data_IF_888945510200
#
_entry.id   IF_888945510200
#
_cell.length_a   1.000
_cell.length_b   1.000
_cell.length_c   1.000
_cell.angle_alpha   90.00
_cell.angle_beta   90.00
_cell.angle_gamma   90.00
#
_symmetry.space_group_name_H-M   'P 1'
#
loop_
_entity.id
_entity.type
_entity.pdbx_description
1 polymer ?
#
# COMPACT_ATOMS: atom_id res chain seq x y z
N UNK A 1 17.01 24.07 5.70
CA UNK A 1 17.68 24.68 5.59
C UNK A 1 16.96 26.07 5.39
N UNK A 2 17.11 26.94 6.45
CA UNK A 2 16.26 28.48 6.37
C UNK A 2 17.01 28.78 5.27
N UNK A 3 16.26 29.71 4.45
CA UNK A 3 16.02 31.00 3.48
C UNK A 3 16.46 31.85 4.85
N UNK A 4 18.14 31.95 4.67
CA UNK A 4 18.44 33.40 5.58
C UNK A 4 17.86 35.09 4.35
N UNK A 5 16.26 34.75 5.02
CA UNK A 5 15.81 36.26 4.65
C UNK A 5 16.72 37.09 4.75
N UNK A 6 17.08 37.83 4.46
CA UNK A 6 18.53 38.98 3.97
C UNK A 6 18.05 39.95 4.77
N UNK A 7 17.18 40.08 6.05
CA UNK A 7 16.72 41.56 6.85
C UNK A 7 17.90 42.34 7.09
N UNK A 8 18.97 41.68 7.13
CA UNK A 8 20.21 42.90 7.32
C UNK A 8 20.37 43.89 5.89
N UNK A 9 20.21 43.16 5.04
CA UNK A 9 20.29 44.06 3.35
C UNK A 9 18.72 44.94 3.14
N UNK A 10 17.59 44.46 3.55
CA UNK A 10 16.47 45.13 3.62
C UNK A 10 16.28 46.14 4.25
N UNK A 11 16.66 45.88 5.65
CA UNK A 11 16.53 47.00 6.61
C UNK A 11 17.87 47.91 6.57
N UNK A 12 19.23 47.70 5.60
CA UNK A 12 20.29 48.30 4.99
C UNK A 12 19.66 49.33 4.33
N UNK A 13 18.42 48.73 3.05
CA UNK A 13 18.08 49.46 2.51
C UNK A 13 16.50 50.70 2.57
N UNK A 14 16.35 50.02 3.91
CA UNK A 14 15.24 51.16 4.69
C UNK A 14 16.06 52.53 5.09
N UNK A 15 17.15 52.18 6.05
CA UNK A 15 18.04 53.16 6.32
C UNK A 15 18.34 54.44 5.47
N UNK A 16 19.31 54.01 4.71
CA UNK A 16 19.72 54.81 3.42
C UNK A 16 18.24 56.05 2.84
N UNK A 17 17.55 55.45 3.02
CA UNK A 17 16.69 56.36 2.25
C UNK A 17 16.02 57.18 3.74
N UNK A 18 16.00 56.59 4.95
CA UNK A 18 15.75 57.43 6.18
C UNK A 18 16.67 58.29 6.67
N UNK A 19 18.18 58.17 6.18
CA UNK A 19 19.34 59.48 6.28
C UNK A 19 19.25 60.48 5.65
N UNK A 20 18.42 59.91 3.87
CA UNK A 20 18.81 60.62 3.08
C UNK A 20 17.27 61.82 3.19
N UNK A 21 16.27 61.48 3.71
CA UNK A 21 15.03 62.56 4.22
C UNK A 21 15.21 62.89 5.65
N UNK A 22 16.07 62.48 6.54
CA UNK A 22 16.55 63.34 7.50
C UNK A 22 17.60 64.57 7.30
N UNK A 23 18.19 64.60 6.20
CA UNK A 23 18.96 65.61 5.74
C UNK A 23 18.76 66.62 4.95
N UNK A 24 17.59 66.78 5.32
CA UNK A 24 16.88 68.47 4.58
C UNK A 24 16.47 69.27 4.59
N UNK A 25 17.39 69.75 5.63
CA UNK A 25 17.37 71.51 6.32
C UNK A 25 18.26 72.09 5.81
N UNK A 26 20.04 71.64 5.59
CA UNK A 26 21.14 72.25 4.89
C UNK A 26 21.86 72.05 3.96
N UNK A 27 21.49 70.90 3.29
CA UNK A 27 22.32 70.29 2.33
C UNK A 27 21.85 70.10 1.07
N UNK A 28 21.80 70.62 -0.18
CA UNK A 28 21.14 70.50 -1.47
C UNK A 28 21.69 69.28 -1.73
N UNK A 29 20.87 68.35 -1.97
CA UNK A 29 20.45 66.75 -2.62
C UNK A 29 21.07 67.22 -3.92
N UNK A 30 22.18 66.06 -4.37
CA UNK A 30 22.16 66.76 -6.26
C UNK A 30 20.89 65.66 -6.34
N UNK A 31 20.41 66.65 -8.16
CA UNK A 31 19.12 65.53 -8.79
C UNK A 31 19.48 64.02 -8.95
N UNK A 32 20.64 63.65 -8.85
CA UNK A 32 20.44 62.31 -9.36
C UNK A 32 20.31 61.46 -8.06
N UNK A 33 20.97 61.94 -6.71
CA UNK A 33 20.32 61.10 -5.60
C UNK A 33 18.76 61.28 -5.34
N UNK A 34 17.79 62.05 -5.76
CA UNK A 34 16.56 62.69 -5.65
C UNK A 34 15.81 61.40 -6.44
N UNK A 35 16.73 61.28 -7.66
CA UNK A 35 16.00 60.24 -9.21
C UNK A 35 16.21 59.06 -8.41
N UNK A 36 17.42 58.62 -7.55
CA UNK A 36 17.47 57.26 -7.09
C UNK A 36 16.60 56.70 -6.34
N UNK A 37 16.44 57.92 -5.23
CA UNK A 37 15.33 57.45 -4.04
C UNK A 37 14.17 57.70 -4.45
N UNK A 38 13.52 58.54 -5.53
CA UNK A 38 12.46 58.10 -6.29
C UNK A 38 12.18 56.89 -6.64
N UNK A 39 13.25 56.50 -7.47
CA UNK A 39 13.12 54.67 -7.98
C UNK A 39 12.85 53.85 -6.79
N UNK A 40 13.74 54.16 -5.93
CA UNK A 40 13.92 53.10 -4.95
C UNK A 40 12.77 53.29 -4.47
N UNK A 41 11.79 54.17 -3.84
CA UNK A 41 10.41 54.39 -3.55
C UNK A 41 9.32 53.76 -4.44
N UNK A 42 9.30 53.98 -6.13
CA UNK A 42 8.51 52.92 -6.51
C UNK A 42 8.89 51.60 -6.56
N UNK A 43 9.48 51.37 -6.42
CA UNK A 43 10.05 49.82 -6.41
C UNK A 43 9.77 48.80 -5.34
N UNK A 44 9.84 49.71 -3.91
CA UNK A 44 9.11 49.53 -2.90
C UNK A 44 7.59 49.40 -3.14
N UNK A 45 6.87 50.64 -2.92
CA UNK A 45 5.79 50.56 -3.23
C UNK A 45 5.35 49.47 -4.41
N UNK A 46 5.49 49.24 -5.15
CA UNK A 46 5.76 47.72 -6.39
C UNK A 46 5.48 46.41 -5.46
N UNK A 47 6.80 46.52 -5.23
CA UNK A 47 6.74 45.06 -4.08
C UNK A 47 5.70 45.05 -2.85
N UNK A 48 5.73 46.03 -1.98
CA UNK A 48 4.07 46.07 -1.43
C UNK A 48 2.75 45.87 -1.92
N UNK A 49 3.28 46.42 -3.02
CA UNK A 49 1.21 46.24 -3.77
C UNK A 49 1.44 45.10 -4.06
N UNK A 50 2.13 44.07 -5.19
CA UNK A 50 2.33 43.29 -5.40
C UNK A 50 2.34 42.13 -4.33
N UNK A 51 3.07 42.29 -3.27
CA UNK A 51 2.30 41.38 -1.72
C UNK A 51 1.18 41.89 -1.21
N UNK A 52 0.32 42.81 -0.73
CA UNK A 52 -0.79 42.87 -0.56
C UNK A 52 -1.97 42.94 -2.00
N UNK A 53 -1.90 42.49 -3.07
CA UNK A 53 -2.71 42.44 -4.22
C UNK A 53 -2.41 40.82 -3.97
N UNK A 54 -0.78 39.95 -4.02
CA UNK A 54 -1.13 38.79 -3.77
C UNK A 54 -1.59 38.25 -2.51
N UNK A 55 -1.44 38.57 -1.52
CA UNK A 55 -2.35 38.47 0.21
C UNK A 55 -4.01 38.63 -0.15
N UNK A 56 -4.51 39.50 -0.97
CA UNK A 56 -5.90 39.77 -1.15
C UNK A 56 -6.24 38.59 -2.23
N UNK A 57 -5.34 38.28 -3.11
CA UNK A 57 -6.11 37.50 -3.88
C UNK A 57 -6.02 35.86 -3.60
N UNK A 58 -5.76 35.77 -2.71
CA UNK A 58 -5.69 33.98 -2.04
C UNK A 58 -6.56 33.69 -1.88
N UNK A 59 -7.49 33.63 -2.83
CA UNK A 59 -9.17 32.97 -2.45
C UNK A 59 -8.28 31.10 -2.29
N UNK A 60 -9.40 30.81 -1.51
CA UNK A 60 -9.07 29.36 -0.84
C UNK A 60 -9.96 28.55 -2.04
N UNK A 61 -8.54 27.75 -2.69
CA UNK A 61 -9.66 26.88 -4.13
C UNK A 61 -10.29 25.53 -3.46
N UNK A 62 -11.69 26.11 -3.15
CA UNK A 62 -12.78 25.43 -2.89
C UNK A 62 -12.99 24.12 -3.61
N UNK A 63 -13.15 23.35 -4.81
CA UNK A 63 -13.16 22.69 -6.04
C UNK A 63 -12.23 22.26 -5.35
N UNK A 64 -10.77 22.69 -5.91
CA UNK A 64 -9.58 21.48 -5.66
C UNK A 64 -9.51 20.81 -4.48
N UNK A 65 -10.06 21.21 -3.07
CA UNK A 65 -9.86 20.64 -1.89
C UNK A 65 -11.02 19.81 -1.85
N UNK A 66 -12.30 19.67 -2.70
CA UNK A 66 -13.22 18.48 -2.97
C UNK A 66 -12.54 17.55 -3.66
N UNK A 67 -11.97 17.75 -4.54
CA UNK A 67 -11.23 16.69 -5.47
C UNK A 67 -10.04 16.21 -4.84
N UNK A 68 -9.56 16.19 -4.25
CA UNK A 68 -8.11 15.96 -3.31
C UNK A 68 -8.93 15.53 -1.84
N UNK A 69 -10.11 15.29 -1.80
CA UNK A 69 -10.54 14.79 -0.36
C UNK A 69 -10.79 13.57 -1.18
N UNK A 70 -11.97 13.96 -2.29
CA UNK A 70 -12.69 12.76 -3.18
C UNK A 70 -11.27 11.83 -3.60
N UNK A 71 -9.86 12.33 -4.13
CA UNK A 71 -9.20 11.18 -4.15
C UNK A 71 -8.44 10.36 -2.83
N UNK A 72 -8.50 11.64 -1.82
CA UNK A 72 -7.55 11.01 -0.85
C UNK A 72 -8.81 9.67 -0.29
N UNK A 73 -9.98 9.72 0.05
CA UNK A 73 -11.10 9.38 0.16
C UNK A 73 -10.72 7.56 -0.04
N UNK A 74 -10.76 7.87 -1.75
CA UNK A 74 -10.39 6.77 -2.66
C UNK A 74 -9.07 5.96 -2.21
N UNK A 75 -8.15 6.72 -2.39
CA UNK A 75 -6.77 5.86 -2.01
C UNK A 75 -6.70 5.13 -0.39
N UNK A 76 -7.03 6.12 0.22
CA UNK A 76 -8.02 5.30 2.04
C UNK A 76 -8.35 4.31 1.70
N UNK A 77 -9.75 4.05 0.61
CA UNK A 77 -10.23 2.71 0.84
C UNK A 77 -9.36 1.72 -0.17
N UNK A 78 -8.95 2.21 -1.16
CA UNK A 78 -8.18 1.16 -1.97
C UNK A 78 -6.50 0.29 -0.93
N UNK A 79 -6.41 1.55 0.03
CA UNK A 79 -5.48 0.98 1.12
C UNK A 79 -6.04 -0.41 1.89
N UNK A 80 -7.33 0.11 2.75
CA UNK A 80 -7.99 -0.48 3.49
C UNK A 80 -8.15 -1.62 2.45
N UNK A 81 -8.91 -2.34 1.43
CA UNK A 81 -9.08 -3.41 0.80
C UNK A 81 -8.08 -4.35 0.56
N UNK A 82 -6.77 -3.70 0.23
CA UNK A 82 -5.63 -4.28 0.34
C UNK A 82 -5.27 -4.48 1.42
N UNK A 83 -5.33 -4.00 2.72
CA UNK A 83 -4.89 -4.85 3.74
C UNK A 83 -5.43 -5.79 4.45
N UNK A 84 -7.16 -5.60 4.14
CA UNK A 84 -7.96 -6.68 4.69
C UNK A 84 -7.46 -7.78 3.86
N UNK A 85 -6.83 -7.76 2.49
CA UNK A 85 -6.61 -9.03 1.16
C UNK A 85 -5.32 -9.64 2.13
N UNK A 86 -4.50 -8.83 2.45
CA UNK A 86 -3.23 -9.56 2.70
C UNK A 86 -3.32 -9.90 3.91
N UNK A 87 -4.03 -9.49 5.30
CA UNK A 87 -4.15 -9.81 6.31
C UNK A 87 -4.93 -11.34 5.68
N UNK A 88 -5.64 -11.46 5.13
CA UNK A 88 -6.82 -12.93 4.78
C UNK A 88 -5.32 -14.01 4.59
N UNK A 89 -4.50 -13.24 3.71
CA UNK A 89 -3.42 -14.05 3.17
C UNK A 89 -2.35 -14.40 4.49
N UNK A 90 -2.20 -13.69 5.25
CA UNK A 90 -1.49 -13.99 6.65
C UNK A 90 -2.17 -14.89 7.63
N UNK A 91 -3.77 -14.64 7.69
CA UNK A 91 -4.12 -15.58 9.06
C UNK A 91 -5.19 -16.32 8.80
N UNK A 92 -5.62 -16.38 7.20
CA UNK A 92 -7.13 -17.31 6.91
C UNK A 92 -5.82 -18.41 6.23
N UNK A 93 -4.35 -18.65 5.73
CA UNK A 93 -3.72 -19.55 5.18
C UNK A 93 -2.52 -19.55 5.48
N UNK A 94 -2.40 -18.39 6.47
CA UNK A 94 -0.86 -18.47 7.41
C UNK A 94 -0.89 -19.56 8.70
N UNK A 95 -2.11 -19.85 9.01
CA UNK A 95 -1.84 -20.65 10.60
C UNK A 95 -1.14 -21.84 9.91
N UNK A 96 -1.11 -22.24 8.96
CA UNK A 96 0.16 -23.50 8.24
C UNK A 96 1.45 -23.24 8.16
N UNK A 97 2.11 -21.43 8.44
CA UNK A 97 3.28 -21.48 8.29
C UNK A 97 3.81 -21.10 9.13
N UNK A 98 3.22 -20.50 10.56
CA UNK A 98 3.55 -19.93 11.38
C UNK A 98 4.44 -21.14 12.34
N UNK A 99 4.29 -22.62 12.62
CA UNK A 99 4.50 -23.21 13.17
C UNK A 99 6.22 -23.91 12.49
N UNK A 100 6.53 -23.69 11.14
CA UNK A 100 7.66 -24.03 10.81
C UNK A 100 8.64 -23.15 10.10
N UNK A 101 8.80 -22.44 11.45
CA UNK A 101 10.20 -21.07 10.67
C UNK A 101 11.56 -21.37 10.50
N UNK A 102 12.02 -22.93 10.25
CA UNK A 102 13.51 -22.92 9.89
C UNK A 102 13.80 -23.12 8.59
N UNK A 103 12.95 -22.74 7.41
CA UNK A 103 12.96 -22.39 6.78
C UNK A 103 13.14 -20.91 6.04
N UNK A 104 14.11 -20.43 5.53
CA UNK A 104 14.67 -19.16 5.38
C UNK A 104 13.67 -18.51 4.01
N UNK A 105 13.01 -19.36 3.50
CA UNK A 105 12.16 -18.95 2.42
C UNK A 105 11.11 -18.62 3.27
N UNK A 106 10.45 -19.17 4.19
CA UNK A 106 9.13 -18.46 4.67
C UNK A 106 9.31 -18.18 5.58
N UNK A 107 10.41 -17.58 6.60
CA UNK A 107 11.00 -16.55 7.30
C UNK A 107 10.62 -15.31 5.88
N UNK A 108 11.17 -15.38 4.99
CA UNK A 108 11.27 -13.86 4.40
C UNK A 108 9.43 -13.65 3.55
N UNK A 109 9.14 -15.01 3.43
CA UNK A 109 7.19 -14.94 3.00
C UNK A 109 6.63 -14.26 4.44
N UNK A 110 6.94 -14.35 5.27
CA UNK A 110 6.15 -14.19 6.63
C UNK A 110 6.73 -12.69 7.20
N UNK A 111 7.75 -12.03 6.87
CA UNK A 111 8.30 -11.39 7.35
C UNK A 111 8.18 -10.29 6.00
N UNK A 112 8.21 -10.15 4.82
CA UNK A 112 7.35 -9.48 3.93
C UNK A 112 6.34 -9.59 3.57
N UNK A 113 5.46 -10.13 4.15
CA UNK A 113 3.81 -10.05 4.40
C UNK A 113 3.60 -8.83 5.19
N UNK A 114 4.10 -9.02 7.09
CA UNK A 114 4.35 -8.52 7.82
C UNK A 114 4.87 -6.97 7.36
N UNK A 115 5.73 -6.58 6.40
CA UNK A 115 6.42 -5.51 6.15
C UNK A 115 4.68 -5.05 5.05
N UNK A 116 4.51 -5.81 4.47
CA UNK A 116 3.36 -5.06 3.77
C UNK A 116 2.76 -4.97 3.91
N UNK A 117 2.19 -5.36 5.13
CA UNK A 117 0.80 -4.71 5.88
C UNK A 117 1.30 -3.86 7.20
N UNK A 118 2.12 -3.20 7.62
CA UNK A 118 3.04 -1.85 7.95
C UNK A 118 3.11 -1.47 6.63
N UNK A 119 3.64 -1.18 5.86
CA UNK A 119 3.27 -0.31 4.76
C UNK A 119 1.58 -0.07 4.59
N UNK A 120 0.80 -0.44 3.97
CA UNK A 120 -0.53 -0.39 3.94
C UNK A 120 -0.86 0.57 5.74
N UNK A 121 -0.70 0.52 6.55
CA UNK A 121 -0.74 0.96 7.81
C UNK A 121 -0.54 2.65 7.85
N UNK A 122 0.89 2.85 7.61
CA UNK A 122 1.32 3.44 7.54
C UNK A 122 1.47 4.49 5.88
N UNK A 123 0.74 3.85 4.65
CA UNK A 123 0.38 5.01 3.55
C UNK A 123 -1.44 5.61 4.30
N UNK A 124 -2.16 4.85 5.01
CA UNK A 124 -3.26 5.43 5.43
C UNK A 124 -2.94 6.26 6.40
N UNK A 125 -2.27 5.97 7.69
CA UNK A 125 -1.99 7.50 8.03
C UNK A 125 -1.31 8.66 7.68
N UNK A 126 -0.38 8.30 6.63
CA UNK A 126 0.25 9.28 5.52
C UNK A 126 -1.04 10.22 4.82
N UNK A 127 -1.86 9.52 4.52
CA UNK A 127 -2.98 10.10 3.53
C UNK A 127 -3.94 10.95 4.40
N UNK A 128 -4.23 10.58 5.57
CA UNK A 128 -5.02 11.15 6.71
C UNK A 128 -4.33 12.63 7.04
N UNK A 129 -2.77 12.43 7.46
CA UNK A 129 -1.94 13.20 7.78
C UNK A 129 -2.41 14.39 6.07
N UNK A 130 -1.64 14.10 5.13
CA UNK A 130 -1.96 14.60 3.69
C UNK A 130 -2.91 15.41 3.68
N UNK A 131 -4.46 14.86 3.95
CA UNK A 131 -5.67 15.38 3.97
C UNK A 131 -6.15 16.51 5.16
N UNK A 132 -5.63 16.47 6.39
CA UNK A 132 -5.24 17.52 6.94
C UNK A 132 -4.47 18.87 6.86
N UNK A 133 -3.21 18.50 6.54
CA UNK A 133 -2.01 19.64 6.12
C UNK A 133 -3.03 20.16 4.61
N UNK A 134 -3.63 19.71 3.50
CA UNK A 134 -4.04 20.11 2.61
C UNK A 134 -5.71 21.15 2.82
N UNK A 135 -6.28 20.72 3.87
CA UNK A 135 -7.02 21.56 4.77
C UNK A 135 -6.56 23.10 5.03
N UNK A 136 -5.24 23.10 5.81
CA UNK A 136 -4.38 24.23 6.60
C UNK A 136 -3.86 24.72 5.22
N UNK A 137 -3.39 24.35 3.89
CA UNK A 137 -3.10 25.02 3.02
C UNK A 137 -1.94 25.84 2.91
N UNK A 138 -1.02 25.44 4.04
CA UNK A 138 0.60 26.02 3.91
C UNK A 138 1.32 24.84 3.40
N UNK A 139 2.16 25.51 1.72
CA UNK A 139 2.89 24.85 1.30
C UNK A 139 4.02 23.81 1.74
N UNK A 140 4.78 24.64 3.03
CA UNK A 140 5.91 23.48 3.66
C UNK A 140 5.53 22.21 3.91
N UNK A 141 4.12 22.11 4.67
CA UNK A 141 3.59 20.72 5.42
C UNK A 141 3.46 19.81 3.95
N UNK A 142 2.39 20.56 2.94
CA UNK A 142 2.02 19.37 1.73
C UNK A 142 3.18 19.11 1.55
N UNK A 143 4.16 19.73 0.72
CA UNK A 143 5.22 19.64 0.27
C UNK A 143 6.19 18.05 1.27
N UNK A 144 5.65 18.34 2.55
CA UNK A 144 7.25 16.94 3.06
C UNK A 144 5.87 16.18 3.46
N UNK A 145 4.51 15.99 4.04
CA UNK A 145 3.93 15.28 4.27
C UNK A 145 3.09 14.17 2.74
N UNK A 146 3.24 14.58 1.26
CA UNK A 146 3.41 14.57 0.43
C UNK A 146 4.61 13.46 0.12
N UNK A 147 5.52 14.54 0.08
CA UNK A 147 7.00 13.65 -0.19
C UNK A 147 7.50 12.27 1.12
N UNK A 148 6.72 12.30 2.25
CA UNK A 148 6.52 10.96 3.16
C UNK A 148 5.39 9.90 2.23
N UNK A 149 4.58 10.76 1.70
CA UNK A 149 3.56 9.29 1.74
C UNK A 149 3.83 9.04 0.19
N UNK A 150 4.40 9.50 -0.84
CA UNK A 150 5.34 9.17 -2.32
C UNK A 150 6.14 8.32 -1.90
N UNK A 151 7.16 8.40 -1.07
CA UNK A 151 8.12 7.21 -0.68
C UNK A 151 7.41 6.13 -0.11
N UNK A 152 6.38 6.10 0.95
CA UNK A 152 5.52 4.74 1.46
C UNK A 152 4.76 3.95 -0.13
N UNK A 153 3.95 4.82 -0.85
CA UNK A 153 3.76 4.33 -2.09
C UNK A 153 4.86 3.60 -3.22
N UNK A 154 5.69 4.29 -3.36
CA UNK A 154 7.04 3.39 -3.95
C UNK A 154 7.64 2.68 -3.27
N UNK A 155 7.76 2.28 -1.71
CA UNK A 155 7.83 1.21 -1.52
C UNK A 155 7.01 0.11 -1.35
N UNK A 156 5.66 0.39 -1.69
CA UNK A 156 4.93 -0.49 -1.76
C UNK A 156 4.54 -0.92 -3.24
N UNK A 157 4.42 -0.62 -4.18
CA UNK A 157 4.92 -0.70 -5.59
C UNK A 157 6.18 -1.67 -5.87
N UNK A 158 7.58 -0.93 -4.86
CA UNK A 158 8.26 -1.80 -4.92
C UNK A 158 8.72 -3.48 -4.53
N UNK A 159 7.07 -4.10 -3.43
CA UNK A 159 6.87 -5.27 -3.65
C UNK A 159 6.02 -6.12 -4.73
N UNK A 160 6.13 -5.48 -5.21
CA UNK A 160 5.36 -5.87 -6.67
C UNK A 160 6.16 -7.33 -7.49
N UNK A 161 7.55 -7.11 -7.54
CA UNK A 161 8.35 -8.55 -7.85
C UNK A 161 8.21 -9.51 -7.26
N UNK A 162 8.23 -9.13 -5.62
CA UNK A 162 7.44 -10.45 -4.55
C UNK A 162 6.75 -10.91 -5.09
N UNK A 163 5.49 -10.17 -4.86
CA UNK A 163 4.22 -11.11 -5.17
C UNK A 163 4.18 -11.80 -6.65
N UNK A 164 4.94 -11.23 -7.76
CA UNK A 164 4.75 -12.25 -9.08
C UNK A 164 5.85 -13.07 -8.69
N UNK A 165 6.36 -13.43 -8.45
CA UNK A 165 7.53 -14.31 -7.59
C UNK A 165 7.02 -14.90 -6.94
N UNK A 166 5.98 -14.92 -5.80
CA UNK A 166 5.14 -15.51 -4.69
C UNK A 166 4.00 -16.51 -5.58
N UNK A 167 3.28 -15.58 -6.71
CA UNK A 167 2.31 -16.03 -7.70
C UNK A 167 3.11 -17.06 -8.57
N UNK A 168 4.11 -17.17 -9.40
CA UNK A 168 5.21 -17.70 -10.20
C UNK A 168 4.77 -19.06 -9.62
N UNK A 169 5.61 -19.05 -7.95
CA UNK A 169 5.88 -20.68 -7.27
C UNK A 169 4.73 -20.49 -6.31
N UNK A 170 3.95 -20.53 -6.85
CA UNK A 170 2.88 -20.31 -5.33
C UNK A 170 2.42 -21.77 -4.95
N UNK A 171 2.30 -22.79 -6.28
CA UNK A 171 2.44 -24.32 -5.78
C UNK A 171 3.33 -24.96 -5.33
N UNK A 172 4.61 -24.86 -5.34
CA UNK A 172 5.96 -24.94 -4.85
C UNK A 172 6.19 -24.80 -3.37
N UNK A 173 5.99 -23.43 -3.27
CA UNK A 173 5.66 -22.95 -1.58
C UNK A 173 4.81 -23.27 -1.21
N UNK A 174 3.94 -23.81 -1.55
CA UNK A 174 2.60 -24.84 -0.52
C UNK A 174 3.07 -25.40 -0.44
N UNK A 175 3.35 -26.62 -1.46
CA UNK A 175 3.79 -28.09 -1.25
C UNK A 175 5.42 -28.22 -0.26
N UNK A 176 6.01 -27.13 -0.18
CA UNK A 176 7.37 -27.42 0.41
C UNK A 176 6.85 -26.71 1.94
N UNK A 177 6.13 -25.87 2.08
CA UNK A 177 5.67 -25.38 3.48
C UNK A 177 4.52 -26.50 4.52
N UNK A 178 3.70 -27.29 3.78
CA UNK A 178 2.91 -28.35 4.00
C UNK A 178 3.76 -29.76 4.12
N UNK A 179 4.74 -29.60 3.46
CA UNK A 179 5.63 -31.51 3.48
C UNK A 179 6.58 -30.68 4.66
N UNK A 180 6.96 -29.82 5.14
CA UNK A 180 7.90 -29.23 6.44
C UNK A 180 6.86 -29.05 7.33
N UNK A 181 5.70 -28.84 7.21
CA UNK A 181 4.72 -29.02 8.50
C UNK A 181 4.37 -30.32 9.39
N UNK A 182 4.10 -31.03 8.23
CA UNK A 182 3.68 -32.88 8.20
C UNK A 182 4.95 -33.58 9.13
N UNK A 183 5.99 -32.64 8.05
CA UNK A 183 7.29 -33.65 9.08
C UNK A 183 7.71 -33.46 10.23
N UNK A 184 7.08 -32.31 10.67
CA UNK A 184 7.53 -31.80 11.87
C UNK A 184 6.96 -32.04 13.33
N UNK A 185 5.45 -32.76 12.39
CA UNK A 185 4.36 -33.25 13.38
C UNK A 185 3.80 -31.82 14.22
N UNK A 186 3.82 -30.46 13.31
CA UNK A 186 3.09 -29.61 13.98
C UNK A 186 1.84 -29.38 14.32
N UNK A 187 1.52 -30.50 13.14
CA UNK A 187 -0.08 -30.08 12.61
C UNK A 187 -0.82 -31.57 13.48
N UNK A 188 -2.04 -31.80 14.09
CA UNK A 188 -2.40 -32.71 14.49
C UNK A 188 -3.31 -33.20 13.57
N UNK A 189 -3.72 -34.92 13.49
CA UNK A 189 -4.13 -35.26 12.14
C UNK A 189 -5.52 -34.51 12.28
N UNK A 190 -6.44 -34.01 13.24
CA UNK A 190 -7.87 -33.41 13.40
C UNK A 190 -7.70 -32.06 12.56
N UNK A 191 -6.46 -31.75 12.61
CA UNK A 191 -6.21 -29.99 11.87
C UNK A 191 -6.17 -30.12 10.26
N UNK A 192 -5.44 -31.27 9.96
CA UNK A 192 -5.15 -31.82 8.71
C UNK A 192 -6.79 -32.24 7.79
N UNK A 193 -7.58 -32.69 8.81
CA UNK A 193 -8.61 -33.37 8.43
C UNK A 193 -9.79 -32.37 8.63
N UNK A 194 -9.94 -31.21 9.77
CA UNK A 194 -10.45 -30.10 9.00
C UNK A 194 -10.23 -28.96 7.50
N UNK A 195 -8.93 -28.90 7.72
CA UNK A 195 -8.49 -28.07 6.06
C UNK A 195 -9.03 -28.58 5.06
N UNK A 196 -8.66 -30.01 4.89
CA UNK A 196 -9.34 -31.03 3.95
C UNK A 196 -10.71 -31.09 3.95
N UNK A 197 -11.82 -31.35 4.95
CA UNK A 197 -12.56 -30.98 5.27
C UNK A 197 -13.50 -29.54 4.24
N UNK A 198 -13.01 -28.50 5.01
CA UNK A 198 -13.23 -27.16 4.84
C UNK A 198 -12.86 -26.51 3.16
N UNK A 199 -12.14 -27.14 2.51
CA UNK A 199 -11.41 -27.31 1.33
C UNK A 199 -12.17 -28.47 0.16
N UNK A 200 -12.54 -29.07 0.62
CA UNK A 200 -13.41 -29.96 -0.19
C UNK A 200 -12.56 -30.82 -1.20
N UNK A 201 -11.17 -31.06 -0.39
CA UNK A 201 -10.43 -31.96 -1.45
C UNK A 201 -10.09 -33.09 -0.28
N UNK A 202 -8.16 -34.40 -1.34
CA UNK A 202 -8.25 -34.78 -0.63
C UNK A 202 -6.82 -35.57 -1.64
N UNK A 203 -5.89 -35.67 -0.54
CA UNK A 203 -4.50 -36.17 -0.70
C UNK A 203 -3.47 -34.37 -0.69
N UNK A 204 -2.52 -34.88 -0.88
CA UNK A 204 -1.45 -33.66 -0.84
C UNK A 204 -1.63 -33.54 -2.27
N UNK A 205 -0.43 -33.41 -2.39
CA UNK A 205 0.14 -34.08 -4.08
C UNK A 205 -0.78 -34.74 -5.08
N UNK A 206 -1.37 -35.44 -4.76
CA UNK A 206 -2.27 -36.19 -5.34
C UNK A 206 -3.39 -36.89 -4.44
N UNK A 207 -4.29 -36.94 -4.99
CA UNK A 207 -5.64 -37.64 -4.50
C UNK A 207 -5.44 -39.41 -3.74
N UNK A 208 -4.19 -40.16 -4.26
CA UNK A 208 -4.32 -41.06 -3.78
C UNK A 208 -2.83 -41.37 -3.10
N UNK A 209 -2.47 -40.01 -2.50
CA UNK A 209 -1.65 -39.99 -1.53
C UNK A 209 -1.79 -40.87 0.51
N UNK A 210 -3.02 -40.85 0.29
CA UNK A 210 -3.50 -41.57 1.74
C UNK A 210 -3.19 -43.21 1.59
N UNK A 211 -2.94 -43.75 0.22
CA UNK A 211 -2.73 -44.78 0.18
C UNK A 211 -1.49 -45.18 0.05
N UNK A 212 -0.79 -44.42 -0.31
CA UNK A 212 0.75 -44.40 -0.41
C UNK A 212 1.84 -44.50 0.62
N UNK A 213 2.74 -44.88 0.90
CA UNK A 213 3.89 -45.36 2.35
C UNK A 213 4.29 -43.64 2.45
N UNK A 214 4.57 -42.67 1.52
CA UNK A 214 4.79 -41.35 1.17
C UNK A 214 3.67 -40.58 0.94
N UNK A 215 2.72 -39.54 1.75
CA UNK A 215 1.93 -38.55 1.71
C UNK A 215 2.47 -37.48 0.87
N UNK A 216 3.52 -36.97 0.93
CA UNK A 216 4.19 -36.12 0.72
C UNK A 216 6.30 -36.08 -0.29
N UNK A 217 6.44 -36.06 -1.22
CA UNK A 217 7.70 -35.94 -1.67
C UNK A 217 7.84 -34.72 -2.36
N UNK A 218 8.73 -33.66 -1.71
CA UNK A 218 8.41 -32.43 -1.90
C UNK A 218 10.12 -31.79 -2.24
N UNK A 219 10.49 -31.68 -3.64
CA UNK A 219 11.63 -30.99 -3.25
C UNK A 219 11.56 -29.68 -2.70
N UNK A 220 12.80 -29.32 -1.92
CA UNK A 220 12.63 -27.34 -1.87
C UNK A 220 13.39 -26.41 -2.24
N UNK A 221 12.70 -25.41 -2.38
CA UNK A 221 12.89 -24.67 -3.78
C UNK A 221 14.30 -24.34 -3.76
N UNK A 222 14.75 -23.46 -2.39
CA UNK A 222 16.38 -23.10 -2.28
C UNK A 222 17.74 -24.55 -2.05
N UNK A 223 17.37 -25.63 -1.44
CA UNK A 223 18.80 -26.50 -1.23
C UNK A 223 18.14 -27.68 -2.33
N UNK A 224 17.26 -27.48 -3.02
CA UNK A 224 16.93 -28.92 -3.94
C UNK A 224 16.93 -30.48 -3.11
N UNK A 225 16.97 -30.08 -1.53
CA UNK A 225 16.69 -31.74 -0.75
C UNK A 225 15.34 -31.68 -1.13
N UNK A 226 15.15 -33.13 -1.07
CA UNK A 226 13.98 -33.81 -0.84
C UNK A 226 13.14 -34.39 0.55
N UNK A 227 11.61 -33.91 0.97
CA UNK A 227 11.21 -33.76 2.51
C UNK A 227 10.37 -34.75 1.36
N UNK A 228 10.40 -36.55 2.32
CA UNK A 228 9.87 -37.12 2.12
C UNK A 228 8.82 -37.51 3.58
N UNK A 229 7.42 -37.32 3.37
CA UNK A 229 6.46 -37.15 4.43
C UNK A 229 6.36 -38.38 4.63
N UNK A 230 6.69 -39.54 5.79
CA UNK A 230 6.02 -40.93 5.74
C UNK A 230 4.53 -41.02 6.11
N UNK A 231 3.80 -41.82 5.21
CA UNK A 231 2.67 -42.32 5.63
C UNK A 231 2.35 -43.33 7.56
N UNK A 232 1.92 -42.22 8.17
CA UNK A 232 1.76 -43.22 9.87
C UNK A 232 0.42 -43.96 9.49
N UNK A 233 -0.46 -43.99 8.82
CA UNK A 233 -1.64 -44.63 8.58
C UNK A 233 -2.52 -44.55 9.86
N UNK A 234 -2.56 -43.56 10.71
CA UNK A 234 -3.02 -43.33 11.77
C UNK A 234 -4.63 -42.88 11.59
N UNK A 235 -5.13 -42.57 10.72
CA UNK A 235 -6.47 -42.63 9.87
C UNK A 235 -7.02 -43.54 9.89
N UNK A 236 -6.87 -44.83 9.37
CA UNK A 236 -7.05 -45.99 9.38
C UNK A 236 -8.43 -46.45 10.27
N UNK A 237 -7.48 -46.17 11.51
CA UNK A 237 -8.16 -46.31 12.98
C UNK A 237 -9.29 -45.97 13.19
N UNK A 238 -9.28 -44.22 12.91
CA UNK A 238 -9.62 -43.24 12.80
C UNK A 238 -11.26 -43.74 12.22
N UNK A 239 -10.64 -44.29 10.87
CA UNK A 239 -11.95 -44.00 9.96
C UNK A 239 -12.58 -45.48 9.93
N UNK A 240 -12.09 -46.63 10.48
CA UNK A 240 -12.44 -47.88 11.28
C UNK A 240 -13.38 -47.26 12.38
N UNK A 241 -13.28 -46.82 13.41
CA UNK A 241 -13.81 -46.36 14.69
C UNK A 241 -15.43 -45.80 13.78
N UNK A 242 -15.07 -44.32 12.88
CA UNK A 242 -16.40 -43.91 12.83
C UNK A 242 -17.38 -44.39 11.43
N UNK A 243 -16.70 -45.75 10.92
CA UNK A 243 -17.54 -46.14 9.71
C UNK A 243 -17.83 -47.63 10.64
N UNK A 244 -18.32 -47.64 11.75
CA UNK A 244 -18.56 -48.73 12.72
C UNK A 244 -18.06 -50.07 12.28
N UNK A 245 -17.04 -50.22 12.17
CA UNK A 245 -15.98 -51.34 11.88
C UNK A 245 -16.04 -51.87 11.05
N UNK A 246 -16.11 -50.84 9.90
CA UNK A 246 -16.19 -51.40 8.05
C UNK A 246 -14.55 -50.99 8.30
N UNK A 247 -14.01 -52.00 6.91
CA UNK A 247 -12.42 -50.92 6.85
C UNK A 247 -12.74 -49.84 5.56
N UNK A 248 -11.56 -49.42 5.23
CA UNK A 248 -11.80 -47.64 4.74
C UNK A 248 -11.02 -47.73 3.51
N UNK A 249 -11.15 -47.28 2.46
CA UNK A 249 -10.33 -46.54 1.58
C UNK A 249 -9.09 -45.81 1.42
N UNK A 250 -9.97 -44.81 1.87
CA UNK A 250 -9.35 -43.14 2.36
C UNK A 250 -10.00 -42.78 3.23
N UNK A 251 -9.29 -41.82 3.97
CA UNK A 251 -10.40 -41.49 5.13
C UNK A 251 -11.68 -40.90 4.44
N UNK A 252 -12.19 -40.98 5.77
CA UNK A 252 -13.61 -40.51 5.46
C UNK A 252 -13.93 -38.89 5.46
N UNK A 253 -13.41 -38.07 5.68
CA UNK A 253 -13.31 -36.65 4.98
C UNK A 253 -12.49 -36.25 3.31
N UNK A 254 -12.45 -37.34 3.27
CA UNK A 254 -12.24 -37.25 1.79
C UNK A 254 -13.22 -37.57 1.12
N UNK A 255 -14.60 -37.78 0.77
CA UNK A 255 -15.58 -38.21 0.44
C UNK A 255 -16.80 -36.92 0.55
N UNK A 256 -16.98 -37.32 -0.47
CA UNK A 256 -18.23 -36.36 -0.40
C UNK A 256 -19.71 -36.93 -0.42
N UNK A 257 -19.89 -37.83 -0.17
CA UNK A 257 -21.01 -38.97 0.17
C UNK A 257 -20.51 -40.06 1.73
N UNK A 258 -20.93 -39.74 1.97
CA UNK A 258 -21.41 -40.84 3.58
C UNK A 258 -20.49 -42.29 3.67
N UNK A 259 -20.78 -42.21 2.26
CA UNK A 259 -20.44 -44.61 2.14
C UNK A 259 -19.09 -44.84 1.11
N UNK A 260 -18.42 -42.97 0.33
CA UNK A 260 -17.65 -43.81 -0.48
C UNK A 260 -16.27 -44.25 -0.25
N UNK A 261 -16.04 -43.99 1.61
CA UNK A 261 -14.71 -44.70 2.05
C UNK A 261 -15.14 -45.63 2.58
N UNK A 262 -16.21 -46.54 2.31
CA UNK A 262 -16.58 -47.90 3.01
C UNK A 262 -16.15 -48.89 2.24
N UNK A 263 -15.67 -50.09 2.61
CA UNK A 263 -15.73 -51.28 2.09
C UNK A 263 -16.05 -52.28 3.15
N UNK A 264 -16.82 -53.15 2.08
CA UNK A 264 -17.87 -54.37 3.34
C UNK A 264 -16.81 -55.55 3.40
N UNK A 265 -15.89 -54.91 4.30
CA UNK A 265 -14.56 -55.69 4.73
C UNK A 265 -14.72 -55.65 6.22
N UNK A 266 -14.29 -56.64 7.13
CA UNK A 266 -13.85 -55.94 8.75
C UNK A 266 -12.44 -55.45 8.71
N UNK A 267 -13.04 -54.13 9.85
CA UNK A 267 -11.98 -52.97 9.57
C UNK A 267 -11.24 -53.33 10.37
N UNK A 268 -11.76 -53.85 12.10
CA UNK A 268 -10.94 -53.95 13.35
C UNK A 268 -9.35 -54.57 13.10
N UNK A 269 -9.61 -55.79 12.40
CA UNK A 269 -8.30 -56.68 12.20
C UNK A 269 -7.26 -55.96 11.28
N UNK A 270 -7.87 -55.35 10.06
CA UNK A 270 -7.02 -54.53 9.29
C UNK A 270 -5.96 -53.66 9.98
N UNK A 271 -6.99 -52.52 10.56
CA UNK A 271 -6.51 -51.64 11.21
C UNK A 271 -5.37 -51.51 12.14
N UNK A 272 -5.57 -52.43 13.11
CA UNK A 272 -4.52 -52.93 13.84
C UNK A 272 -3.64 -53.45 13.50
N UNK A 273 -3.08 -54.44 12.58
CA UNK A 273 -2.24 -54.64 11.75
C UNK A 273 -1.18 -53.91 11.07
N UNK A 274 -1.97 -52.61 10.50
CA UNK A 274 -1.47 -51.56 9.44
C UNK A 274 -0.96 -51.01 10.45
N UNK A 275 -1.67 -50.58 11.36
CA UNK A 275 -0.84 -49.42 12.63
C UNK A 275 0.63 -50.62 13.16
N UNK A 276 0.49 -51.46 13.40
CA UNK A 276 1.99 -51.86 13.94
C UNK A 276 2.83 -52.17 12.48
N UNK A 277 2.48 -52.26 11.45
CA UNK A 277 3.10 -52.48 10.16
C UNK A 277 3.98 -51.19 10.33
N UNK A 278 2.85 -49.97 10.13
CA UNK A 278 3.46 -48.58 10.34
C UNK A 278 4.53 -48.07 10.99
N UNK A 279 4.34 -48.39 12.03
CA UNK A 279 4.70 -48.52 13.51
C UNK A 279 6.40 -48.94 13.13
N UNK A 280 6.84 -50.06 11.82
CA UNK A 280 8.37 -50.25 11.49
C UNK A 280 8.40 -49.86 10.44
N UNK A 281 7.35 -49.70 9.53
CA UNK A 281 8.10 -49.41 8.39
C UNK A 281 6.56 -48.95 7.19
N UNK A 282 6.62 -47.63 6.63
CA UNK A 282 5.56 -47.25 6.21
C UNK A 282 5.22 -48.21 4.93
N UNK A 283 6.25 -49.01 3.91
CA UNK A 283 6.17 -49.35 3.04
C UNK A 283 5.46 -50.20 3.19
N UNK A 284 6.29 -51.24 4.19
CA UNK A 284 5.31 -52.71 4.88
C UNK A 284 3.75 -52.26 4.52
N UNK A 285 3.29 -51.32 5.38
CA UNK A 285 2.22 -51.02 5.75
C UNK A 285 1.24 -50.63 4.82
N UNK A 286 1.76 -50.11 3.53
CA UNK A 286 1.85 -49.22 1.76
C UNK A 286 0.74 -50.80 1.15
N UNK A 287 1.96 -51.99 1.30
CA UNK A 287 1.89 -52.72 0.30
C UNK A 287 0.56 -53.91 1.04
N UNK A 288 0.42 -53.99 2.81
CA UNK A 288 -0.31 -54.80 3.28
C UNK A 288 -1.86 -53.75 2.98
N UNK A 289 -1.83 -52.53 2.84
CA UNK A 289 -3.15 -51.64 2.80
C UNK A 289 -3.45 -52.54 1.04
N UNK A 290 -2.81 -51.68 0.42
CA UNK A 290 -2.75 -52.59 -1.17
C UNK A 290 -3.43 -53.79 -1.46
N UNK A 291 -2.65 -54.68 -0.94
CA UNK A 291 -2.99 -56.62 -1.55
C UNK A 291 -4.43 -56.49 -0.68
N UNK A 292 -4.71 -56.22 0.47
CA UNK A 292 -5.92 -56.08 1.11
C UNK A 292 -7.46 -55.51 0.95
N UNK A 293 -7.39 -53.96 0.49
CA UNK A 293 -8.15 -53.10 0.32
C UNK A 293 -8.25 -53.01 -1.41
N UNK A 294 -7.46 -52.76 -1.69
CA UNK A 294 -6.81 -52.30 -3.14
C UNK A 294 -6.20 -50.81 -3.36
N UNK A 295 -6.23 -50.36 -4.47
CA UNK A 295 -5.26 -49.30 -4.99
C UNK A 295 -6.35 -48.44 -5.75
N UNK A 296 -7.99 -48.87 -5.72
CA UNK A 296 -8.78 -48.33 -6.40
C UNK A 296 -9.24 -47.07 -5.84
N UNK A 297 -9.24 -45.79 -6.36
CA UNK A 297 -10.33 -44.74 -5.87
C UNK A 297 -11.51 -44.72 -5.62
N UNK A 298 -12.44 -44.45 -4.44
CA UNK A 298 -13.40 -44.95 -4.13
C UNK A 298 -14.36 -43.73 -5.53
N UNK A 299 -15.58 -44.24 -6.04
CA UNK A 299 -16.48 -43.21 -6.22
C UNK A 299 -16.85 -42.02 -5.23
N UNK A 300 -17.09 -41.09 -5.61
CA UNK A 300 -17.65 -40.29 -4.51
C UNK A 300 -16.55 -39.05 -3.73
N UNK A 301 -15.23 -39.55 -4.08
CA UNK A 301 -14.58 -39.06 -3.61
C UNK A 301 -14.14 -37.68 -4.04
N UNK A 302 -13.80 -36.62 -3.12
CA UNK A 302 -13.56 -35.39 -3.95
C UNK A 302 -12.19 -35.32 -5.19
N UNK A 303 -12.55 -34.55 -5.88
CA UNK A 303 -11.70 -34.76 -7.25
C UNK A 303 -10.48 -33.80 -7.03
N UNK A 304 -10.17 -33.35 -6.04
CA UNK A 304 -8.93 -32.48 -6.42
C UNK A 304 -7.63 -32.88 -5.18
N UNK A 305 -6.57 -32.52 -5.50
CA UNK A 305 -5.78 -32.78 -4.62
C UNK A 305 -5.52 -31.33 -3.95
N UNK A 306 -4.87 -31.33 -2.19
CA UNK A 306 -5.57 -30.07 -1.31
C UNK A 306 -4.20 -29.00 -2.06
N UNK A 307 -3.06 -29.53 -2.22
CA UNK A 307 -1.76 -28.57 -2.26
C UNK A 307 -2.51 -27.64 -3.51
N UNK A 308 -3.40 -28.29 -5.03
CA UNK A 308 -3.50 -27.18 -6.31
C UNK A 308 -4.48 -26.32 -5.42
N UNK A 309 -5.34 -26.98 -4.88
CA UNK A 309 -6.70 -26.22 -4.34
C UNK A 309 -5.66 -24.98 -3.38
N UNK A 310 -5.12 -24.85 -2.27
CA UNK A 310 -4.89 -23.93 -1.82
C UNK A 310 -4.17 -23.19 -2.49
N UNK A 311 -3.30 -23.96 -3.73
CA UNK A 311 -1.93 -23.08 -4.19
C UNK A 311 -2.76 -22.14 -5.47
N UNK A 312 -4.14 -22.82 -5.61
CA UNK A 312 -5.33 -21.48 -6.89
C UNK A 312 -5.60 -20.66 -6.03
N UNK A 313 -6.41 -20.98 -4.29
CA UNK A 313 -6.84 -19.73 -3.83
C UNK A 313 -5.87 -18.57 -3.46
N UNK A 314 -4.47 -19.24 -3.14
CA UNK A 314 -3.59 -18.65 -2.85
C UNK A 314 -3.13 -17.48 -3.99
N UNK A 315 -3.16 -18.15 -5.27
CA UNK A 315 -2.59 -17.42 -6.78
C UNK A 315 -4.03 -16.65 -7.18
N UNK A 316 -4.80 -16.51 -6.62
CA UNK A 316 -6.09 -15.89 -6.89
C UNK A 316 -5.96 -14.78 -5.85
N UNK A 317 -5.75 -14.95 -4.92
CA UNK A 317 -5.71 -14.22 -3.33
C UNK A 317 -4.69 -13.09 -4.06
N UNK A 318 -3.39 -13.37 -4.38
CA UNK A 318 -2.42 -12.67 -4.85
C UNK A 318 -2.70 -11.64 -6.04
N UNK A 319 -3.35 -13.01 -7.27
CA UNK A 319 -3.56 -11.71 -8.40
C UNK A 319 -4.36 -10.69 -8.32
N UNK A 320 -5.95 -10.75 -7.19
CA UNK A 320 -6.79 -10.06 -6.89
C UNK A 320 -5.63 -8.95 -6.37
N UNK A 321 -4.64 -8.98 -5.50
CA UNK A 321 -4.00 -7.99 -4.35
C UNK A 321 -3.07 -7.24 -5.99
N UNK A 322 -2.38 -7.49 -6.57
CA UNK A 322 -1.90 -6.83 -8.18
C UNK A 322 -3.02 -6.34 -8.57
N UNK A 323 -4.15 -6.39 -9.04
CA UNK A 323 -5.57 -5.81 -9.45
C UNK A 323 -5.55 -4.51 -8.87
N UNK A 324 -5.18 -4.23 -7.41
CA UNK A 324 -6.11 -3.23 -6.35
C UNK A 324 -4.66 -2.22 -6.68
N UNK A 325 -3.60 -2.72 -6.81
CA UNK A 325 -1.99 -1.81 -6.79
C UNK A 325 -2.42 -0.72 -7.71
N UNK A 326 -2.98 -1.13 -8.89
CA UNK A 326 -2.94 -0.41 -10.24
C UNK A 326 -3.91 0.47 -9.78
N UNK A 327 -5.16 0.55 -9.52
CA UNK A 327 -6.25 1.83 -9.13
C UNK A 327 -5.15 2.85 -8.59
N UNK A 328 -4.40 1.95 -7.11
CA UNK A 328 -3.98 3.24 -6.08
C UNK A 328 -2.67 3.54 -6.79
N UNK A 329 -2.14 2.98 -7.75
CA UNK A 329 -0.78 3.68 -8.89
C UNK A 329 -1.51 4.81 -9.66
N UNK A 330 -2.82 4.99 -9.69
CA UNK A 330 -3.70 5.92 -10.39
C UNK A 330 -3.73 6.86 -9.80
N UNK A 331 -4.71 6.75 -8.94
CA UNK A 331 -5.01 7.11 -8.07
C UNK A 331 -3.85 8.19 -7.01
N UNK A 332 -2.31 7.76 -7.07
CA UNK A 332 -1.22 8.43 -7.12
C UNK A 332 -0.74 9.64 -8.15
N UNK A 333 -0.92 8.89 -8.78
CA UNK A 333 -0.48 10.04 -10.15
C UNK A 333 -1.30 11.39 -10.15
N UNK A 334 -2.71 10.79 -10.00
CA UNK A 334 -4.00 12.09 -9.94
C UNK A 334 -3.43 13.17 -8.07
N UNK A 335 -2.95 12.59 -7.76
CA UNK A 335 -2.85 13.22 -6.23
C UNK A 335 -1.50 14.05 -6.60
N UNK A 336 -0.33 13.25 -7.25
CA UNK A 336 0.62 13.71 -7.81
C UNK A 336 0.53 15.33 -8.28
N UNK A 337 0.10 14.77 -9.71
CA UNK A 337 -0.84 16.38 -10.49
C UNK A 337 -1.36 17.74 -9.27
N UNK A 338 -2.52 17.39 -8.32
CA UNK A 338 -2.85 17.96 -7.74
C UNK A 338 -2.17 19.13 -6.81
N UNK A 339 -1.27 18.11 -5.77
CA UNK A 339 0.05 18.45 -4.96
C UNK A 339 0.59 19.67 -5.72
N UNK A 340 1.28 19.28 -6.83
CA UNK A 340 2.18 19.83 -7.98
C UNK A 340 0.80 21.14 -7.85
N UNK A 341 -0.14 21.41 -8.51
CA UNK A 341 -0.95 22.16 -8.95
C UNK A 341 -1.12 23.27 -7.59
N UNK A 342 -0.85 22.64 -6.36
CA UNK A 342 -1.20 23.59 -5.45
C UNK A 342 0.17 24.00 -5.31
N UNK A 343 1.31 23.54 -5.28
CA UNK A 343 2.79 23.99 -4.86
C UNK A 343 2.96 25.27 -5.75
N UNK A 344 2.62 25.11 -7.13
CA UNK A 344 2.33 25.86 -8.17
C UNK A 344 1.48 27.29 -7.79
N UNK A 345 0.26 27.12 -6.90
CA UNK A 345 -0.50 27.98 -6.82
C UNK A 345 0.18 28.94 -5.68
N UNK A 346 0.80 28.42 -4.43
CA UNK A 346 1.20 28.88 -3.41
C UNK A 346 2.74 29.41 -3.42
N UNK A 347 3.55 28.79 -4.07
CA UNK A 347 4.50 29.49 -4.76
C UNK A 347 4.54 30.94 -5.21
N UNK A 348 2.89 31.23 -5.81
CA UNK A 348 3.08 32.85 -6.49
C UNK A 348 2.90 32.52 -7.87
N UNK A 349 4.58 31.59 -8.31
CA UNK A 349 4.31 30.91 -9.97
C UNK A 349 3.25 31.05 -10.90
N UNK A 350 2.24 30.69 -10.17
CA UNK A 350 0.91 30.70 -10.92
C UNK A 350 -0.01 32.00 -11.38
N UNK A 351 0.45 33.30 -10.45
CA UNK A 351 -0.12 34.20 -10.06
C UNK A 351 0.51 35.57 -10.40
N UNK A 352 1.79 35.97 -10.64
CA UNK A 352 2.48 36.81 -11.22
C UNK A 352 2.10 37.11 -12.55
N UNK A 353 1.66 38.32 -12.97
CA UNK A 353 0.99 38.89 -14.31
C UNK A 353 -0.62 38.91 -14.29
N UNK A 354 -1.40 39.86 -13.28
CA UNK A 354 -2.04 41.00 -14.71
C UNK A 354 -1.58 42.09 -14.62
N UNK A 355 -0.82 42.51 -13.55
CA UNK A 355 -1.03 44.15 -13.39
C UNK A 355 0.68 44.92 -13.84
N UNK A 356 1.54 43.94 -14.54
CA UNK A 356 2.32 45.24 -15.18
C UNK A 356 2.29 44.92 -16.47
N UNK A 357 1.40 46.09 -16.76
CA UNK A 357 1.29 46.77 -18.36
C UNK A 357 1.24 46.03 -19.68
N UNK A 358 0.48 46.23 -20.44
CA UNK A 358 0.04 45.31 -21.72
C UNK A 358 1.18 45.64 -21.97
N UNK A 359 2.11 44.70 -22.52
CA UNK A 359 2.95 43.70 -23.63
C UNK A 359 3.07 42.24 -23.26
N UNK A 360 2.31 41.36 -24.11
CA UNK A 360 2.17 40.45 -24.57
C UNK A 360 2.16 39.07 -23.76
N UNK A 361 0.84 38.12 -23.64
CA UNK A 361 0.57 37.41 -23.15
C UNK A 361 1.23 36.37 -22.08
N UNK A 362 1.35 36.26 -20.67
CA UNK A 362 2.02 35.62 -19.89
C UNK A 362 1.78 33.84 -19.77
N UNK A 363 2.35 32.66 -20.19
CA UNK A 363 2.55 31.79 -20.19
C UNK A 363 2.14 30.86 -18.64
N UNK A 364 0.85 31.04 -18.27
CA UNK A 364 0.32 30.26 -17.39
C UNK A 364 0.92 28.67 -17.80
N UNK A 365 1.11 28.10 -16.63
CA UNK A 365 1.12 26.78 -16.74
C UNK A 365 0.29 26.31 -17.19
N UNK A 366 -0.17 25.38 -18.62
CA UNK A 366 -2.03 25.11 -18.77
C UNK A 366 -2.82 24.52 -17.31
N UNK A 367 -2.26 23.79 -16.91
CA UNK A 367 -2.74 22.92 -15.63
C UNK A 367 -3.20 24.12 -14.83
N UNK A 368 -2.27 24.88 -14.18
CA UNK A 368 -2.96 25.58 -12.82
C UNK A 368 -3.81 26.77 -13.33
N UNK A 369 -3.97 27.02 -14.88
CA UNK A 369 -4.54 28.32 -15.41
C UNK A 369 -6.13 27.13 -15.94
N UNK A 370 -6.38 25.99 -15.54
CA UNK A 370 -7.57 25.19 -15.87
C UNK A 370 -8.15 25.15 -14.59
N UNK A 371 -7.23 24.66 -13.26
CA UNK A 371 -8.14 24.99 -11.91
C UNK A 371 -8.80 26.27 -11.43
N UNK A 372 -7.66 27.04 -11.78
CA UNK A 372 -8.12 28.41 -11.13
C UNK A 372 -9.57 28.98 -12.07
N UNK A 373 -9.53 28.54 -13.34
CA UNK A 373 -10.84 28.90 -13.92
C UNK A 373 -12.06 28.24 -13.73
N UNK A 374 -11.41 27.06 -13.31
CA UNK A 374 -12.68 26.21 -12.58
C UNK A 374 -13.44 26.42 -10.96
N UNK A 375 -12.62 27.34 -10.58
CA UNK A 375 -12.43 27.61 -9.09
C UNK A 375 -13.22 29.39 -9.57
N UNK A 376 -13.18 30.12 -10.46
CA UNK A 376 -14.32 31.40 -10.87
C UNK A 376 -15.58 31.00 -11.03
N UNK A 377 -16.16 31.41 -9.96
CA UNK A 377 -17.43 31.38 -9.96
C UNK A 377 -17.86 32.75 -10.30
N UNK A 378 -18.76 33.10 -11.48
CA UNK A 378 -18.72 33.88 -12.69
C UNK A 378 -18.92 34.95 -11.78
N UNK A 379 -18.36 35.88 -12.00
CA UNK A 379 -18.41 37.57 -11.47
C UNK A 379 -17.43 37.89 -10.30
N UNK A 380 -16.29 38.24 -10.90
CA UNK A 380 -15.11 39.15 -9.80
C UNK A 380 -14.76 40.21 -11.19
N UNK A 381 -16.25 41.30 -10.80
CA UNK A 381 -15.68 42.73 -10.93
C UNK A 381 -14.77 43.40 -10.32
N UNK A 382 -14.15 43.42 -8.90
CA UNK A 382 -13.79 43.95 -7.93
C UNK A 382 -12.26 43.74 -8.29
N UNK A 383 -11.59 43.76 -9.91
CA UNK A 383 -10.25 44.00 -9.65
C UNK A 383 -9.88 45.27 -10.13
N UNK A 384 -10.53 46.46 -10.32
CA UNK A 384 -10.14 47.61 -10.57
C UNK A 384 -9.40 48.55 -9.47
N UNK A 385 -9.22 48.07 -8.17
CA UNK A 385 -9.03 49.23 -7.22
C UNK A 385 -7.82 49.76 -6.63
N UNK A 386 -6.94 48.84 -7.48
CA UNK A 386 -5.21 48.62 -7.20
C UNK A 386 -4.72 50.12 -7.94
N UNK A 387 -4.77 51.40 -7.34
CA UNK A 387 -4.20 52.38 -7.98
C UNK A 387 -3.13 52.13 -7.08
N UNK A 388 -1.59 52.78 -7.88
CA UNK A 388 -0.26 53.05 -7.21
C UNK A 388 -0.34 54.30 -7.07
N UNK A 389 -1.14 55.45 -8.08
CA UNK A 389 -0.96 56.87 -7.42
C UNK A 389 -1.38 57.01 -5.58
N UNK A 390 -2.80 56.14 -5.55
CA UNK A 390 -3.20 56.27 -4.40
C UNK A 390 -1.97 55.70 -3.25
N UNK A 391 -1.75 54.46 -3.31
CA UNK A 391 -0.88 54.38 -2.45
C UNK A 391 0.46 55.00 -1.98
N UNK A 392 1.37 55.71 -3.16
CA UNK A 392 2.43 56.37 -3.15
C UNK A 392 1.43 58.11 -2.27
N UNK A 393 0.66 58.20 -2.78
CA UNK A 393 -0.05 59.70 -2.03
C UNK A 393 -0.24 59.70 -0.63
N UNK A 394 -0.56 58.16 -0.21
CA UNK A 394 -1.17 57.13 1.49
C UNK A 394 0.49 56.84 2.26
N UNK A 395 1.45 56.80 1.05
CA UNK A 395 2.91 56.35 1.96
C UNK A 395 3.31 57.51 3.25
N UNK A 396 3.07 56.88 4.11
CA UNK A 396 3.76 57.41 5.23
C UNK A 396 4.92 56.66 5.75
N UNK A 397 6.29 57.13 5.67
CA UNK A 397 7.14 56.47 6.27
C UNK A 397 7.46 56.27 7.93
N UNK A 398 6.77 57.13 8.69
CA UNK A 398 6.57 57.28 10.09
C UNK A 398 5.80 56.13 10.58
N UNK A 399 4.55 56.08 9.87
CA UNK A 399 3.30 55.19 10.30
C UNK A 399 3.79 53.65 10.11
N UNK A 400 4.04 53.74 8.85
CA UNK A 400 4.61 52.24 8.43
C UNK A 400 5.43 51.57 8.75
N UNK A 401 6.60 52.40 9.32
CA UNK A 401 7.57 52.11 10.11
C UNK A 401 7.25 51.52 12.05
N UNK A 402 6.13 51.85 12.14
CA UNK A 402 5.40 51.77 13.58
C UNK A 402 4.86 50.75 13.35
N UNK A 403 4.16 50.31 12.56
CA UNK A 403 3.51 49.11 12.67
C UNK A 403 4.50 47.68 12.41
N UNK A 404 6.06 48.08 11.68
CA UNK A 404 6.68 46.73 11.80
C UNK A 404 7.44 46.31 12.86
N UNK A 405 7.26 47.12 14.12
CA UNK A 405 8.16 46.56 15.49
C UNK A 405 6.72 46.00 16.10
#
# INVERSE_FOLDING_TARGET
MAEDYNWDADERRSRWLRDLLGKSEDESITPEVQVAAIRALIMECQKRGVEQVLKRTRKPLKRWKHIAWVVGILRIVCAVVLTIKVVRIRYDYSPIITNSLDSLILKMIHQGITLFIFLLIVLIITEFLLLIVCEIQRSAPIAFTYALNFVVVTLIIGIAPFLVAFHSYTFRLVSEMYAIALRRGSYMYADVQRLHLGLECCGFLNRSDWQSAALANVTTLLTNEKIEVLNTFRWVEDCVQKSNGFACRVPYFCCSRSDCHKVPLEGNALARRISKLANHSAVAAAQYFENNIGNTLPEGMYKDACFAVIADILADSVSSICIWIIPLLILTVVMTVLVIVVLLYNSGQGQLLPYFNRVRSPHCHPLVWVFIQMDKDKKDDDLSDYSLVEDLKNFNIDRDASERE
#
